data_IF_846739461797
#
_entry.id   IF_846739461797
#
_cell.length_a   1.000
_cell.length_b   1.000
_cell.length_c   1.000
_cell.angle_alpha   90.00
_cell.angle_beta   90.00
_cell.angle_gamma   90.00
#
_symmetry.space_group_name_H-M   'P 1'
#
loop_
_entity.id
_entity.type
_entity.pdbx_description
1 polymer ?
#
# COMPACT_ATOMS: atom_id res chain seq x y z
N UNK A 1 6.54 -24.30 -29.98
CA UNK A 1 6.30 -23.63 -28.39
C UNK A 1 7.52 -24.37 -28.23
N UNK A 2 8.60 -23.28 -27.04
CA UNK A 2 9.91 -24.06 -26.77
C UNK A 2 9.74 -24.09 -25.23
N UNK A 3 8.40 -23.13 -24.85
CA UNK A 3 8.39 -23.34 -23.46
C UNK A 3 6.74 -22.55 -22.79
N UNK A 4 6.57 -22.74 -21.62
CA UNK A 4 5.07 -21.83 -20.91
C UNK A 4 5.27 -21.74 -19.94
N UNK A 5 4.25 -21.15 -19.26
CA UNK A 5 4.01 -20.64 -17.91
C UNK A 5 2.45 -21.00 -17.95
N UNK A 6 2.06 -21.36 -16.73
CA UNK A 6 0.97 -21.92 -16.58
C UNK A 6 0.28 -21.22 -14.83
N UNK A 7 -1.08 -20.21 -15.11
CA UNK A 7 -0.93 -19.71 -13.98
C UNK A 7 -2.68 -20.26 -13.42
N UNK A 8 -2.70 -20.53 -11.54
CA UNK A 8 -3.87 -20.68 -11.65
C UNK A 8 -4.46 -19.30 -10.87
N UNK A 9 -6.06 -19.41 -11.53
CA UNK A 9 -7.12 -18.03 -10.24
C UNK A 9 -8.09 -18.01 -10.47
N UNK A 10 -8.52 -17.21 -9.31
CA UNK A 10 -9.98 -18.13 -9.15
C UNK A 10 -10.96 -17.05 -9.74
N UNK A 11 -12.11 -17.70 -10.26
CA UNK A 11 -13.11 -17.12 -11.60
C UNK A 11 -14.41 -16.28 -10.27
N UNK A 12 -14.60 -16.82 -9.18
CA UNK A 12 -15.38 -15.91 -8.67
C UNK A 12 -15.15 -14.80 -8.58
N UNK A 13 -16.77 -14.06 -8.96
CA UNK A 13 -16.88 -12.44 -8.87
C UNK A 13 -17.26 -11.63 -7.47
N UNK A 14 -16.63 -10.57 -7.31
CA UNK A 14 -16.49 -9.52 -6.25
C UNK A 14 -18.06 -9.63 -5.89
N UNK A 15 -18.61 -9.81 -4.46
CA UNK A 15 -19.93 -9.52 -4.27
C UNK A 15 -20.04 -8.72 -2.67
N UNK A 16 -20.83 -7.87 -2.82
CA UNK A 16 -21.25 -7.78 -1.76
C UNK A 16 -22.18 -8.47 -0.17
N UNK A 17 -21.40 -8.57 0.85
CA UNK A 17 -22.01 -9.56 1.98
C UNK A 17 -22.18 -8.54 2.78
N UNK A 18 -22.66 -8.92 4.10
CA UNK A 18 -23.14 -8.67 5.10
C UNK A 18 -24.79 -8.07 5.41
N UNK A 19 -25.81 -8.04 6.87
CA UNK A 19 -26.70 -7.61 6.73
C UNK A 19 -27.16 -6.52 5.63
N UNK A 20 -26.28 -5.39 5.56
CA UNK A 20 -26.53 -4.28 5.30
C UNK A 20 -25.63 -3.62 3.70
N UNK A 21 -24.77 -4.95 3.28
CA UNK A 21 -23.77 -4.96 1.97
C UNK A 21 -22.26 -4.43 2.61
N UNK A 22 -22.53 -4.34 3.58
CA UNK A 22 -21.16 -3.42 4.16
C UNK A 22 -19.74 -4.00 4.17
N UNK A 23 -19.44 -4.90 3.86
CA UNK A 23 -18.76 -6.30 3.23
C UNK A 23 -18.77 -6.65 2.02
N UNK A 24 -17.24 -6.49 1.33
CA UNK A 24 -16.99 -6.78 0.03
C UNK A 24 -16.25 -8.26 0.08
N UNK A 25 -16.35 -8.82 -0.65
CA UNK A 25 -16.27 -10.83 -0.99
C UNK A 25 -15.57 -11.02 -2.18
N UNK A 26 -13.83 -10.84 -2.45
CA UNK A 26 -13.53 -11.20 -3.89
C UNK A 26 -12.12 -12.01 -4.02
N UNK A 27 -11.98 -12.15 -4.86
CA UNK A 27 -10.58 -12.65 -5.06
C UNK A 27 -9.43 -11.68 -5.12
N UNK A 28 -7.93 -11.87 -5.10
CA UNK A 28 -7.12 -10.72 -4.81
C UNK A 28 -7.23 -9.31 -4.44
N UNK A 29 -8.06 -9.48 -3.52
CA UNK A 29 -8.53 -7.80 -2.80
C UNK A 29 -6.93 -7.34 -2.11
N UNK A 30 -5.81 -8.76 -2.16
CA UNK A 30 -4.69 -8.21 -1.75
C UNK A 30 -4.37 -8.90 -3.02
N UNK A 31 -3.21 -7.86 -4.25
CA UNK A 31 -3.55 -6.43 -3.41
C UNK A 31 -4.39 -5.56 -4.95
N UNK A 32 -5.21 -5.81 -5.55
CA UNK A 32 -5.62 -4.84 -6.31
C UNK A 32 -6.77 -3.86 -5.59
N UNK A 33 -7.34 -4.04 -4.55
CA UNK A 33 -7.38 -2.77 -3.54
C UNK A 33 -6.38 -1.66 -3.79
N UNK A 34 -5.05 -1.72 -3.69
CA UNK A 34 -4.09 -0.87 -3.43
C UNK A 34 -4.21 -0.40 -4.87
N UNK A 35 -3.86 -1.24 -5.96
CA UNK A 35 -3.84 -0.71 -6.94
C UNK A 35 -5.33 0.05 -7.69
N UNK A 36 -6.19 -0.36 -7.65
CA UNK A 36 -7.62 0.62 -7.73
C UNK A 36 -7.49 1.90 -6.98
N UNK A 37 -6.92 2.15 -5.90
CA UNK A 37 -7.00 3.35 -5.32
C UNK A 37 -6.03 4.08 -5.65
N UNK A 38 -4.51 3.78 -5.84
CA UNK A 38 -3.70 4.50 -6.98
C UNK A 38 -4.15 4.90 -8.15
N UNK A 39 -5.15 4.08 -8.80
CA UNK A 39 -5.29 4.37 -9.86
C UNK A 39 -6.36 5.79 -10.23
N UNK A 40 -7.19 5.36 -9.12
CA UNK A 40 -8.43 6.23 -9.14
C UNK A 40 -7.45 7.46 -8.51
N UNK A 41 -6.98 8.02 -7.22
CA UNK A 41 -6.02 8.72 -6.90
C UNK A 41 -5.42 10.01 -7.98
N UNK A 42 -4.20 8.71 -8.63
CA UNK A 42 -3.55 9.84 -9.74
C UNK A 42 -4.84 10.71 -10.81
N UNK A 43 -5.48 9.40 -11.25
CA UNK A 43 -6.58 9.96 -12.44
C UNK A 43 -7.49 10.96 -12.19
N UNK A 44 -7.88 11.58 -10.94
CA UNK A 44 -8.73 12.62 -9.83
C UNK A 44 -7.63 13.40 -9.05
N UNK A 45 -6.45 13.60 -9.28
CA UNK A 45 -5.51 14.13 -8.77
C UNK A 45 -5.08 15.29 -9.91
N UNK A 46 -4.59 16.65 -9.41
CA UNK A 46 -4.54 17.46 -10.50
C UNK A 46 -2.91 18.41 -9.70
N UNK A 47 -1.83 18.13 -9.72
CA UNK A 47 -0.58 18.09 -9.13
C UNK A 47 -0.12 19.65 -9.45
N UNK A 48 0.02 20.44 -8.77
CA UNK A 48 0.35 21.76 -9.32
C UNK A 48 2.08 21.80 -9.51
N UNK A 49 3.16 21.05 -9.03
CA UNK A 49 4.50 20.96 -8.86
C UNK A 49 4.92 19.30 -9.05
N UNK A 50 6.14 19.06 -9.40
CA UNK A 50 6.45 17.75 -9.32
C UNK A 50 6.25 16.54 -10.31
N UNK A 51 6.43 15.33 -10.11
CA UNK A 51 5.89 14.75 -10.96
C UNK A 51 5.09 13.20 -9.61
N UNK A 52 4.24 13.26 -10.13
CA UNK A 52 3.51 12.05 -9.49
C UNK A 52 3.63 10.83 -10.71
N UNK A 53 3.64 9.53 -9.69
CA UNK A 53 4.33 8.28 -10.42
C UNK A 53 3.68 7.34 -9.63
N UNK A 54 2.77 6.10 -10.12
CA UNK A 54 2.60 4.76 -9.62
C UNK A 54 3.75 3.54 -10.08
N UNK A 55 4.02 2.85 -9.41
CA UNK A 55 4.78 1.50 -9.90
C UNK A 55 4.02 0.36 -8.96
N UNK A 56 3.65 -0.64 -10.29
CA UNK A 56 2.79 -1.72 -9.66
C UNK A 56 4.15 -2.68 -9.69
N UNK A 57 4.47 -3.16 -8.82
CA UNK A 57 5.66 -4.30 -8.86
C UNK A 57 4.68 -6.05 -9.13
N UNK A 58 5.91 -6.74 -9.77
CA UNK A 58 5.40 -8.35 -9.92
C UNK A 58 6.34 -9.04 -8.55
N UNK A 59 5.61 -9.92 -8.37
CA UNK A 59 6.36 -10.72 -7.26
C UNK A 59 6.25 -10.81 -6.22
N UNK A 60 5.68 -9.53 -5.48
CA UNK A 60 5.38 -9.30 -3.90
C UNK A 60 5.61 -10.61 -3.35
N UNK A 61 4.31 -11.55 -3.15
CA UNK A 61 4.55 -12.60 -2.67
C UNK A 61 5.32 -13.59 -2.51
N UNK A 62 6.11 -13.22 -3.43
CA UNK A 62 7.28 -14.81 -3.32
C UNK A 62 8.93 -13.61 -3.00
N UNK A 63 8.57 -12.74 -2.39
CA UNK A 63 9.79 -11.99 -1.72
C UNK A 63 9.93 -10.47 -2.54
N UNK A 64 9.39 -10.29 -3.87
CA UNK A 64 10.50 -9.23 -4.64
C UNK A 64 11.57 -9.33 -4.80
N UNK A 65 11.93 -10.57 -4.75
CA UNK A 65 13.97 -10.70 -4.70
C UNK A 65 13.58 -10.91 -6.53
N UNK A 66 13.49 -10.00 -7.33
CA UNK A 66 13.30 -10.44 -9.08
C UNK A 66 13.70 -9.15 -9.93
N UNK A 67 14.15 -9.08 -11.33
CA UNK A 67 14.27 -7.92 -11.93
C UNK A 67 12.68 -7.41 -11.90
N UNK A 68 11.64 -7.65 -11.58
CA UNK A 68 10.60 -6.94 -11.51
C UNK A 68 10.00 -6.69 -10.42
N UNK A 69 10.38 -7.41 -9.02
CA UNK A 69 9.73 -6.89 -7.68
C UNK A 69 10.19 -5.74 -7.23
N UNK A 70 10.34 -5.74 -6.54
CA UNK A 70 10.44 -3.85 -5.55
C UNK A 70 11.76 -3.73 -5.17
N UNK A 71 12.46 -5.47 -4.70
CA UNK A 71 13.59 -5.21 -4.46
C UNK A 71 14.86 -5.43 -5.79
N UNK A 72 14.65 -4.49 -6.91
CA UNK A 72 15.73 -4.21 -7.69
C UNK A 72 15.64 -2.71 -8.27
N UNK A 73 16.97 -3.05 -8.66
CA UNK A 73 17.37 -1.75 -9.31
C UNK A 73 16.00 -1.09 -10.45
N UNK A 74 15.29 -1.30 -10.86
CA UNK A 74 14.13 -1.48 -11.79
C UNK A 74 13.63 0.34 -11.81
N UNK A 75 13.07 0.20 -10.54
CA UNK A 75 12.59 2.02 -9.94
C UNK A 75 13.63 2.51 -10.42
N UNK A 76 14.50 2.43 -9.78
CA UNK A 76 15.82 3.53 -9.33
C UNK A 76 16.12 4.00 -11.53
N UNK A 77 16.76 2.75 -11.76
CA UNK A 77 16.12 3.48 -13.28
C UNK A 77 16.02 3.89 -13.86
N UNK A 78 14.31 3.68 -14.16
CA UNK A 78 13.47 4.13 -14.79
C UNK A 78 13.03 5.86 -13.96
N UNK A 79 13.72 5.80 -12.43
CA UNK A 79 13.20 7.50 -12.41
C UNK A 79 14.50 8.19 -12.76
N UNK A 80 15.81 7.33 -12.84
CA UNK A 80 16.89 8.28 -13.65
C UNK A 80 16.72 8.80 -15.18
N UNK A 81 16.04 7.76 -15.99
CA UNK A 81 15.92 7.73 -17.34
C UNK A 81 14.55 8.85 -16.94
N UNK A 82 13.47 8.77 -16.30
CA UNK A 82 12.89 10.27 -16.09
C UNK A 82 13.28 11.64 -15.92
N UNK A 83 14.61 11.44 -15.25
CA UNK A 83 14.83 12.99 -14.54
C UNK A 83 15.62 13.26 -15.86
N UNK A 84 16.83 12.42 -16.96
CA UNK A 84 17.70 12.64 -17.76
C UNK A 84 16.90 13.27 -18.91
N UNK A 85 15.33 12.49 -19.53
CA UNK A 85 14.57 12.97 -20.34
C UNK A 85 14.03 14.61 -20.00
N UNK A 86 14.04 15.22 -18.51
CA UNK A 86 13.51 15.92 -18.00
C UNK A 86 14.57 17.18 -17.92
N UNK A 87 15.70 17.11 -18.37
CA UNK A 87 16.88 17.68 -18.39
C UNK A 87 17.30 18.21 -17.09
N UNK A 88 17.30 17.28 -16.11
CA UNK A 88 17.59 17.23 -14.47
C UNK A 88 19.36 17.01 -14.78
N UNK A 89 20.00 17.61 -13.38
CA UNK A 89 21.67 17.30 -13.38
C UNK A 89 21.22 16.24 -12.07
N UNK A 90 22.61 15.28 -12.60
CA UNK A 90 22.87 14.35 -11.26
C UNK A 90 22.31 14.70 -9.51
N UNK A 91 22.48 15.91 -9.57
CA UNK A 91 22.46 16.77 -8.19
C UNK A 91 20.84 17.33 -7.97
N UNK A 92 20.34 17.49 -8.99
CA UNK A 92 19.02 17.81 -8.91
C UNK A 92 17.59 16.50 -8.71
N UNK A 93 18.58 15.71 -9.42
CA UNK A 93 17.73 14.19 -9.23
C UNK A 93 17.73 13.88 -8.22
N UNK A 94 19.08 13.78 -7.24
CA UNK A 94 19.25 13.30 -5.84
C UNK A 94 18.55 14.16 -4.76
N UNK A 95 18.37 15.54 -4.79
CA UNK A 95 17.67 16.39 -4.28
C UNK A 95 15.86 16.03 -3.98
N UNK A 96 15.59 15.89 -5.41
CA UNK A 96 14.24 15.75 -5.84
C UNK A 96 14.07 14.09 -5.13
N UNK A 97 15.04 13.21 -5.01
CA UNK A 97 14.68 11.94 -4.44
C UNK A 97 14.68 12.24 -2.48
N UNK A 98 15.27 13.15 -2.12
CA UNK A 98 14.98 13.69 -0.82
C UNK A 98 14.37 14.58 -0.63
N UNK A 99 13.55 14.72 -1.48
CA UNK A 99 12.07 16.05 -0.89
C UNK A 99 11.14 15.09 -1.79
N UNK A 100 11.20 13.77 -1.92
CA UNK A 100 10.37 13.25 -2.21
C UNK A 100 9.43 12.29 -1.29
N UNK A 101 8.43 11.72 -1.18
CA UNK A 101 7.73 10.77 -0.62
C UNK A 101 6.94 10.16 -1.57
N UNK A 102 7.02 9.01 -0.55
CA UNK A 102 6.74 7.39 -0.80
C UNK A 102 5.91 6.52 0.15
N UNK A 103 4.33 6.37 -0.90
CA UNK A 103 3.41 5.87 -0.16
C UNK A 103 3.52 4.60 -0.70
N UNK A 104 3.75 3.46 0.55
CA UNK A 104 3.66 1.84 -0.17
C UNK A 104 2.39 1.40 0.40
N UNK A 105 1.29 1.28 -0.47
CA UNK A 105 0.47 0.60 -0.64
C UNK A 105 0.18 -1.06 -0.43
N UNK A 106 0.10 -1.35 0.44
CA UNK A 106 -0.52 -2.93 1.20
C UNK A 106 -1.48 -3.52 1.85
N UNK A 107 -1.64 -4.34 1.45
CA UNK A 107 -3.52 -4.79 3.10
C UNK A 107 -3.13 -5.23 4.37
N UNK A 108 -3.67 -4.83 5.28
CA UNK A 108 -3.29 -5.42 6.51
C UNK A 108 -4.34 -6.30 7.18
N UNK A 109 -3.95 -7.38 8.24
CA UNK A 109 -5.03 -7.72 8.63
C UNK A 109 -6.02 -7.11 9.37
N UNK A 110 -7.29 -7.89 9.05
CA UNK A 110 -8.27 -6.84 10.17
C UNK A 110 -8.51 -8.03 11.57
N UNK A 111 -8.98 -7.22 12.64
CA UNK A 111 -9.33 -8.31 13.36
C UNK A 111 -10.17 -9.50 13.33
N UNK A 112 -9.83 -10.68 13.09
CA UNK A 112 -10.71 -11.26 13.07
C UNK A 112 -11.67 -12.20 14.65
N UNK A 113 -12.49 -12.57 14.71
CA UNK A 113 -13.81 -12.41 15.72
C UNK A 113 -13.35 -13.49 16.34
N UNK A 114 -12.74 -14.49 16.05
CA UNK A 114 -12.26 -15.33 16.99
C UNK A 114 -11.02 -16.06 17.31
N UNK A 115 -10.38 -14.96 16.94
CA UNK A 115 -8.26 -15.07 16.73
C UNK A 115 -8.33 -13.54 17.19
N UNK A 116 -9.35 -13.20 17.89
CA UNK A 116 -8.41 -11.88 18.79
C UNK A 116 -6.98 -11.75 19.54
N UNK A 117 -6.72 -12.74 20.12
CA UNK A 117 -5.82 -12.71 20.63
C UNK A 117 -4.30 -12.73 20.01
N UNK A 118 -4.74 -12.90 18.27
CA UNK A 118 -3.28 -12.61 17.58
C UNK A 118 -3.38 -11.39 16.99
N UNK A 119 -3.31 -10.53 17.78
CA UNK A 119 -3.61 -8.89 17.26
C UNK A 119 -3.19 -8.11 18.40
N UNK A 120 -2.13 -7.13 18.39
CA UNK A 120 -2.02 -6.54 19.23
C UNK A 120 -2.76 -6.22 19.95
N UNK A 121 -2.65 -6.03 21.74
CA UNK A 121 -3.80 -5.82 22.48
C UNK A 121 -4.16 -4.19 22.35
N UNK A 122 -3.72 -3.49 21.72
CA UNK A 122 -4.19 -2.03 21.65
C UNK A 122 -4.63 -1.54 20.14
N UNK A 123 -3.92 -1.96 19.32
CA UNK A 123 -3.85 -1.51 17.56
C UNK A 123 -4.90 -3.02 17.29
N UNK A 124 -6.32 -2.44 17.10
CA UNK A 124 -7.44 -4.05 16.02
C UNK A 124 -7.64 -2.96 15.20
N UNK A 125 -7.13 -3.10 14.19
CA UNK A 125 -8.45 -2.61 13.02
C UNK A 125 -9.59 -3.98 12.61
N UNK A 126 -10.52 -2.57 12.26
CA UNK A 126 -11.61 -3.18 12.15
C UNK A 126 -12.10 -2.64 10.92
N UNK A 127 -12.53 -4.36 10.09
CA UNK A 127 -13.28 -3.80 8.64
C UNK A 127 -14.36 -2.81 8.60
N UNK A 128 -14.79 -1.57 7.71
CA UNK A 128 -15.06 -0.89 7.60
C UNK A 128 -15.49 0.43 8.30
N UNK A 129 -14.00 0.48 9.06
CA UNK A 129 -13.45 1.59 9.98
C UNK A 129 -12.16 2.74 9.11
N UNK A 130 -12.17 2.27 7.80
CA UNK A 130 -10.98 3.23 7.22
C UNK A 130 -9.52 2.67 7.09
N UNK A 131 -8.52 2.97 6.24
CA UNK A 131 -7.32 2.92 6.05
C UNK A 131 -6.72 2.41 7.51
N UNK A 132 -5.60 1.47 7.10
CA UNK A 132 -4.75 1.39 8.31
C UNK A 132 -3.18 1.91 7.64
N UNK A 133 -2.94 2.83 8.71
CA UNK A 133 -1.75 3.29 9.00
C UNK A 133 -0.51 2.56 9.90
N UNK A 134 0.30 1.12 9.10
CA UNK A 134 1.12 0.10 9.30
C UNK A 134 2.17 0.72 9.99
N UNK A 135 3.05 0.20 11.18
CA UNK A 135 4.12 0.69 11.60
C UNK A 135 4.94 -0.67 12.86
N UNK A 136 5.86 -1.11 12.18
CA UNK A 136 6.51 -1.89 12.55
C UNK A 136 8.21 -1.22 13.81
N UNK A 137 8.16 -1.53 14.82
CA UNK A 137 9.35 -1.06 15.36
C UNK A 137 10.82 -2.62 14.69
N UNK A 138 10.21 -3.22 14.05
CA UNK A 138 11.31 -4.29 13.14
C UNK A 138 11.60 -3.50 11.65
N UNK A 139 10.96 -2.26 11.55
CA UNK A 139 11.48 -2.31 10.08
C UNK A 139 11.04 -3.29 9.21
N UNK A 140 9.71 -3.72 9.26
CA UNK A 140 9.02 -4.57 8.37
C UNK A 140 8.33 -4.03 7.53
N UNK A 141 7.47 -2.62 8.12
CA UNK A 141 7.30 -1.80 7.50
C UNK A 141 8.18 -0.14 7.92
N UNK A 142 7.97 0.27 6.64
CA UNK A 142 9.31 1.86 6.67
C UNK A 142 8.18 3.25 7.08
N UNK A 143 7.83 2.43 7.55
CA UNK A 143 6.85 3.76 8.49
C UNK A 143 7.80 4.42 9.34
N UNK A 144 8.39 6.01 9.61
CA UNK A 144 8.58 6.21 10.80
C UNK A 144 7.56 7.61 11.45
N UNK A 145 8.17 8.27 12.63
CA UNK A 145 6.70 9.01 12.69
C UNK A 145 6.79 10.39 11.97
N UNK A 146 7.77 10.82 10.76
CA UNK A 146 7.24 12.07 10.24
C UNK A 146 6.34 11.44 9.09
N UNK A 147 6.45 10.20 8.60
CA UNK A 147 5.65 9.39 7.61
C UNK A 147 4.08 9.44 8.35
N UNK A 148 3.87 9.25 8.79
CA UNK A 148 2.77 9.14 9.91
C UNK A 148 2.43 10.33 10.13
N UNK A 149 2.99 11.27 10.53
CA UNK A 149 2.41 12.69 10.88
C UNK A 149 1.71 13.66 9.78
N UNK A 150 2.56 13.30 8.23
CA UNK A 150 2.04 13.69 7.02
C UNK A 150 0.92 12.43 6.95
N UNK A 151 1.10 11.23 6.61
CA UNK A 151 -0.19 10.50 6.37
C UNK A 151 -1.82 10.90 7.56
N UNK A 152 -1.52 11.42 8.94
CA UNK A 152 -2.44 11.46 9.80
C UNK A 152 -3.00 13.29 9.23
N UNK A 153 -2.49 13.85 8.59
CA UNK A 153 -2.78 15.12 8.49
C UNK A 153 -3.36 14.99 7.02
N UNK A 154 -3.14 14.50 6.14
CA UNK A 154 -4.04 14.48 4.93
C UNK A 154 -5.35 13.53 5.41
N UNK A 155 -5.35 12.48 5.84
CA UNK A 155 -6.66 11.73 6.71
C UNK A 155 -7.39 12.89 7.13
N UNK A 156 -7.03 13.86 8.23
CA UNK A 156 -7.63 14.69 9.03
C UNK A 156 -8.42 16.20 7.83
N UNK A 157 -6.85 16.56 7.62
CA UNK A 157 -8.06 17.15 6.25
C UNK A 157 -9.19 17.00 5.39
N UNK A 158 -9.24 15.18 5.08
CA UNK A 158 -10.07 15.19 4.23
C UNK A 158 -11.12 14.66 4.54
N UNK A 159 -11.60 14.37 5.76
CA UNK A 159 -11.97 13.73 7.36
C UNK A 159 -12.46 12.51 6.80
N UNK A 160 -11.16 11.90 5.94
CA UNK A 160 -10.61 10.13 5.89
C UNK A 160 -10.76 9.23 7.13
N UNK A 161 -11.57 8.24 7.55
CA UNK A 161 -11.61 7.65 8.05
C UNK A 161 -9.95 6.22 8.34
N UNK A 162 -9.12 6.84 9.42
CA UNK A 162 -8.24 5.80 9.61
C UNK A 162 -7.68 5.14 10.75
N UNK A 163 -6.94 4.26 11.05
CA UNK A 163 -7.14 3.22 12.33
C UNK A 163 -5.03 3.04 11.94
N UNK A 164 -4.52 2.79 13.48
CA UNK A 164 -3.61 2.03 12.96
C UNK A 164 -3.27 0.58 13.53
N UNK A 165 -2.01 -0.06 12.47
CA UNK A 165 -2.07 -1.35 12.77
C UNK A 165 -0.77 -2.12 12.95
N UNK A 166 -0.49 -2.70 13.90
CA UNK A 166 1.16 -2.73 14.34
C UNK A 166 0.85 -4.46 14.91
N UNK A 167 2.04 -5.21 14.46
CA UNK A 167 2.10 -6.62 14.55
C UNK A 167 2.07 -6.57 16.09
N UNK A 168 1.65 -7.68 16.40
CA UNK A 168 1.91 -8.30 17.84
C UNK A 168 2.95 -8.89 18.28
N UNK A 169 3.58 -8.15 19.11
CA UNK A 169 5.51 -7.79 19.53
C UNK A 169 5.85 -9.65 19.56
N UNK A 170 5.21 -10.15 19.77
CA UNK A 170 5.69 -12.34 20.24
C UNK A 170 5.10 -12.98 18.69
N UNK A 171 4.63 -12.16 17.90
CA UNK A 171 4.13 -12.83 16.84
C UNK A 171 4.98 -12.29 15.37
N UNK A 172 5.81 -12.88 14.03
CA UNK A 172 6.14 -12.58 13.07
C UNK A 172 4.93 -12.42 12.25
N UNK A 173 5.27 -10.88 11.94
CA UNK A 173 4.66 -10.17 11.05
C UNK A 173 4.92 -10.70 9.63
N UNK A 174 4.14 -10.09 8.73
CA UNK A 174 4.75 -9.89 7.33
C UNK A 174 5.55 -8.66 7.19
N UNK A 175 6.07 -8.79 5.83
CA UNK A 175 6.70 -7.59 5.24
C UNK A 175 6.27 -6.97 4.19
N UNK A 176 6.44 -5.88 4.05
CA UNK A 176 5.88 -5.24 2.59
C UNK A 176 6.54 -4.60 1.74
N UNK A 177 6.42 -4.05 0.05
CA UNK A 177 7.51 -3.89 -0.45
C UNK A 177 8.23 -2.29 0.10
N UNK A 178 7.50 -1.61 0.58
CA UNK A 178 7.81 -0.15 0.52
C UNK A 178 9.06 -0.93 1.58
N UNK A 179 8.95 -1.11 3.09
CA UNK A 179 10.98 -1.96 3.53
C UNK A 179 11.69 -2.11 2.46
N UNK A 180 11.38 -2.62 1.08
CA UNK A 180 12.78 -2.88 0.42
C UNK A 180 12.98 -1.96 -1.07
N UNK A 181 12.01 -1.00 -0.87
CA UNK A 181 12.37 -0.25 -2.32
C UNK A 181 12.95 1.05 -1.53
N UNK A 182 12.01 1.24 0.14
CA UNK A 182 13.10 2.31 0.69
C UNK A 182 14.66 2.15 0.52
N UNK A 183 15.08 1.05 1.02
CA UNK A 183 16.34 0.66 0.91
C UNK A 183 17.42 0.85 0.20
N UNK A 184 16.74 1.22 -1.42
CA UNK A 184 16.93 1.52 -2.79
C UNK A 184 16.99 2.74 -2.74
N UNK A 185 15.88 3.53 -2.61
CA UNK A 185 15.57 4.97 -3.02
C UNK A 185 15.50 4.94 -1.22
N UNK A 186 16.24 6.23 -0.85
CA UNK A 186 16.19 6.47 0.33
C UNK A 186 15.29 8.16 0.59
N UNK A 187 13.86 7.28 0.70
CA UNK A 187 12.73 8.51 0.24
C UNK A 187 11.80 8.19 1.63
N UNK A 188 11.25 9.35 2.35
CA UNK A 188 10.04 9.02 3.26
C UNK A 188 9.29 8.49 2.77
N UNK A 189 8.65 7.24 3.26
CA UNK A 189 8.32 6.10 3.39
C UNK A 189 6.91 5.77 4.17
N UNK A 190 5.80 5.80 3.98
CA UNK A 190 4.67 5.07 4.89
C UNK A 190 4.12 3.84 4.24
N UNK A 191 3.68 3.06 4.97
CA UNK A 191 2.97 1.75 4.45
C UNK A 191 1.84 1.92 5.03
N UNK A 192 0.28 1.68 4.05
CA UNK A 192 -0.64 2.01 4.73
C UNK A 192 -1.53 1.20 3.64
N UNK A 193 -2.58 0.35 3.93
CA UNK A 193 -3.37 -0.82 3.87
C UNK A 193 -4.71 -0.62 3.91
N UNK A 194 -5.37 -1.22 3.62
CA UNK A 194 -6.96 -1.41 4.29
C UNK A 194 -7.18 -3.06 4.88
N UNK A 195 -7.62 -3.37 6.00
CA UNK A 195 -8.08 -4.45 6.83
C UNK A 195 -8.76 -4.98 5.52
N UNK A 196 -7.97 -6.49 5.65
CA UNK A 196 -8.89 -7.71 5.10
C UNK A 196 -8.67 -9.13 6.07
N UNK A 197 -9.91 -10.10 6.16
CA UNK A 197 -9.91 -11.19 6.35
C UNK A 197 -9.39 -12.43 5.32
N UNK A 198 -8.66 -13.30 5.77
CA UNK A 198 -8.79 -14.35 4.65
C UNK A 198 -7.83 -14.21 3.83
N UNK A 199 -6.70 -12.95 3.92
CA UNK A 199 -5.73 -12.84 3.28
C UNK A 199 -5.02 -14.07 2.44
N UNK A 200 -4.89 -14.20 1.21
CA UNK A 200 -4.09 -15.42 0.44
C UNK A 200 -4.81 -16.16 0.28
N UNK A 201 -6.56 -16.28 0.63
CA UNK A 201 -7.41 -17.25 0.20
C UNK A 201 -8.02 -17.27 -1.29
N UNK A 202 -8.86 -18.01 -1.62
CA UNK A 202 -9.37 -17.93 -2.94
C UNK A 202 -10.52 -16.89 -2.96
N UNK A 203 -11.17 -16.27 -1.83
CA UNK A 203 -11.94 -15.40 -1.62
C UNK A 203 -11.33 -14.61 -0.29
N UNK A 204 -11.15 -13.34 -0.22
CA UNK A 204 -10.96 -12.55 0.70
C UNK A 204 -12.09 -11.85 0.86
N UNK A 205 -12.29 -11.05 2.54
CA UNK A 205 -13.00 -9.86 2.76
C UNK A 205 -13.04 -8.57 3.59
N UNK A 206 -12.95 -7.52 3.13
CA UNK A 206 -12.75 -6.25 3.76
C UNK A 206 -13.79 -5.52 4.03
N UNK A 207 -14.00 -4.06 4.31
CA UNK A 207 -15.18 -3.36 4.58
C UNK A 207 -15.12 -2.26 3.28
N UNK A 208 -16.36 -2.18 2.73
CA UNK A 208 -16.55 -2.10 1.41
C UNK A 208 -16.03 -0.29 1.84
N UNK A 209 -16.43 0.28 2.67
CA UNK A 209 -16.10 1.94 3.23
C UNK A 209 -14.88 1.61 3.03
N UNK A 210 -13.81 0.91 3.53
CA UNK A 210 -12.45 1.01 3.24
C UNK A 210 -11.53 1.51 1.88
N UNK A 211 -12.24 0.71 1.06
CA UNK A 211 -11.66 1.07 -0.44
C UNK A 211 -11.73 2.75 -0.74
N UNK A 212 -13.10 3.29 -0.63
CA UNK A 212 -13.31 4.16 -1.00
C UNK A 212 -12.58 5.19 0.31
N UNK A 213 -12.32 4.87 1.23
CA UNK A 213 -11.18 5.56 2.20
C UNK A 213 -9.51 5.66 1.79
N UNK A 214 -9.29 4.37 1.62
CA UNK A 214 -8.30 4.44 0.33
C UNK A 214 -8.08 5.25 -0.72
N UNK A 215 -9.13 5.31 -1.52
CA UNK A 215 -8.76 6.10 -2.91
C UNK A 215 -9.11 7.15 -2.21
N UNK A 216 -9.81 7.94 -1.54
CA UNK A 216 -9.73 9.30 -0.95
C UNK A 216 -8.66 9.63 -0.49
N UNK A 217 -7.82 9.10 0.12
CA UNK A 217 -6.39 9.19 0.62
C UNK A 217 -5.35 9.25 -0.28
N UNK A 218 -5.58 8.19 -1.60
CA UNK A 218 -4.59 8.15 -2.27
C UNK A 218 -5.10 9.76 -3.57
N UNK A 219 -6.18 10.10 -3.58
CA UNK A 219 -6.13 11.10 -4.09
C UNK A 219 -5.76 12.41 -3.37
N UNK A 220 -6.15 12.68 -2.33
CA UNK A 220 -5.90 13.38 -1.64
C UNK A 220 -4.16 13.70 -1.03
N UNK A 221 -3.36 12.42 -1.52
CA UNK A 221 -1.81 12.41 -1.11
C UNK A 221 -1.38 13.29 -2.40
N UNK A 222 -2.13 12.33 -4.08
CA UNK A 222 -1.37 12.69 -5.09
C UNK A 222 -1.71 14.59 -5.38
N UNK A 223 -2.74 15.31 -4.76
CA UNK A 223 -2.62 16.35 -4.52
C UNK A 223 -2.01 17.45 -3.56
N UNK A 224 -1.40 16.78 -2.66
CA UNK A 224 -0.67 17.40 -1.65
C UNK A 224 0.79 17.68 -1.15
N UNK A 225 1.09 16.23 -2.19
CA UNK A 225 2.91 16.40 -1.84
C UNK A 225 3.22 16.57 -3.59
#
# INVERSE_FOLDING_TARGET
ILDYELWAYCLEKPQRAGIKGELLLSPRLDNLTSVQALLTGLINSNPKKGLNLIALFDHEEIGSKTKQGADSMLLLSLLEKINDSLGKTPEQAREGLYDAFFLSLDVAHGLHPNQMGKMDPTNKPVLGRGLCIKEAASQSYATDCEAVAVAEQICRKGDIPYQKFVNRSDMAGGRTLGALASAILPVRTVDIGVPILAMHSAVETMGAADLEALADFATAYFQTI
#
